data_IF_363873384839
#
_entry.id   IF_363873384839
#
_cell.length_a   1.000
_cell.length_b   1.000
_cell.length_c   1.000
_cell.angle_alpha   90.00
_cell.angle_beta   90.00
_cell.angle_gamma   90.00
#
_symmetry.space_group_name_H-M   'P 1'
#
loop_
_entity.id
_entity.type
_entity.pdbx_description
1 polymer ?
#
# COMPACT_ATOMS: atom_id res chain seq x y z
N UNK A 1 -5.76 23.21 -14.08
CA UNK A 1 -6.55 23.17 -12.69
C UNK A 1 -5.58 21.62 -12.03
N UNK A 2 -5.61 21.70 -10.38
CA UNK A 2 -4.62 20.77 -9.96
C UNK A 2 -5.33 19.65 -9.67
N UNK A 3 -4.51 18.63 -10.49
CA UNK A 3 -5.56 16.87 -9.85
C UNK A 3 -6.08 16.53 -9.13
N UNK A 4 -5.50 17.33 -8.11
CA UNK A 4 -5.99 16.43 -6.35
C UNK A 4 -6.68 17.43 -6.03
N UNK A 5 -7.52 18.50 -6.53
CA UNK A 5 -8.45 19.51 -5.78
C UNK A 5 -9.71 18.61 -4.92
N UNK A 6 -9.94 17.53 -5.80
CA UNK A 6 -11.13 16.82 -5.27
C UNK A 6 -10.46 15.33 -4.63
N UNK A 7 -9.67 15.28 -4.59
CA UNK A 7 -8.89 14.12 -3.73
C UNK A 7 -9.66 13.56 -2.29
N UNK A 8 -10.31 12.23 -2.10
CA UNK A 8 -11.08 12.03 -1.05
C UNK A 8 -9.82 11.57 -0.11
N UNK A 9 -8.82 11.66 -0.24
CA UNK A 9 -7.27 11.47 0.56
C UNK A 9 -6.85 12.32 1.12
N UNK A 10 -6.74 12.35 2.95
CA UNK A 10 -6.11 13.07 3.84
C UNK A 10 -4.89 12.43 4.53
N UNK A 11 -4.18 13.44 4.79
CA UNK A 11 -2.45 12.65 5.52
C UNK A 11 -3.09 12.02 6.80
N UNK A 12 -2.57 10.86 7.37
CA UNK A 12 -2.79 10.61 8.81
C UNK A 12 -1.76 10.29 9.03
N UNK A 13 -1.03 10.27 10.34
CA UNK A 13 -0.07 9.80 11.00
C UNK A 13 -0.35 8.48 12.19
N UNK A 14 0.89 7.81 11.86
CA UNK A 14 0.42 6.71 12.25
C UNK A 14 1.80 5.80 12.71
N UNK A 15 1.75 4.97 14.10
CA UNK A 15 3.01 4.56 13.97
C UNK A 15 2.81 3.03 13.96
N UNK A 16 3.85 2.66 14.03
CA UNK A 16 4.07 0.92 13.98
C UNK A 16 3.65 0.21 15.18
N UNK A 17 2.81 -0.51 15.18
CA UNK A 17 2.45 -1.10 16.66
C UNK A 17 2.60 -2.68 16.47
N UNK A 18 3.02 -3.50 15.20
CA UNK A 18 3.73 -4.55 15.34
C UNK A 18 4.03 -5.26 14.07
N UNK A 19 5.44 -5.40 13.65
CA UNK A 19 5.70 -6.26 12.64
C UNK A 19 5.95 -7.26 12.78
N UNK A 20 6.00 -7.98 11.43
CA UNK A 20 5.92 -9.73 11.19
C UNK A 20 6.50 -10.19 10.27
N UNK A 21 7.41 -10.76 9.99
CA UNK A 21 8.31 -11.44 8.93
C UNK A 21 7.10 -12.17 8.42
N UNK A 22 6.81 -12.60 7.71
CA UNK A 22 5.71 -13.51 6.64
C UNK A 22 6.59 -14.88 5.74
N UNK A 23 7.80 -14.34 5.25
CA UNK A 23 8.51 -15.41 4.47
C UNK A 23 9.69 -14.19 4.57
N UNK A 24 11.14 -15.31 4.21
CA UNK A 24 12.24 -14.53 3.52
C UNK A 24 11.77 -13.23 2.75
N UNK A 25 11.42 -12.55 2.10
CA UNK A 25 10.77 -11.90 1.38
C UNK A 25 9.97 -11.02 1.32
N UNK A 26 9.18 -11.18 2.51
CA UNK A 26 7.92 -10.53 2.87
C UNK A 26 7.91 -10.42 4.43
N UNK A 27 7.74 -8.93 4.76
CA UNK A 27 7.13 -8.11 6.18
C UNK A 27 5.99 -7.75 5.89
N UNK A 28 5.32 -7.97 7.12
CA UNK A 28 3.90 -7.46 7.59
C UNK A 28 4.22 -6.69 8.62
N UNK A 29 3.96 -4.94 8.26
CA UNK A 29 3.85 -3.64 8.87
C UNK A 29 2.36 -3.36 9.20
N UNK A 30 2.32 -3.51 10.48
CA UNK A 30 1.10 -3.04 11.58
C UNK A 30 1.04 -1.39 11.86
N UNK A 31 0.32 -0.37 11.35
CA UNK A 31 -0.03 0.60 11.84
C UNK A 31 -0.86 1.10 12.74
N UNK A 32 -0.81 1.87 13.36
CA UNK A 32 -1.92 2.02 14.66
C UNK A 32 -2.05 3.51 14.46
N UNK A 33 -3.21 3.96 14.81
CA UNK A 33 -3.32 5.75 15.51
C UNK A 33 -5.05 5.44 15.26
N UNK A 34 -5.58 6.36 16.78
CA UNK A 34 -7.22 6.51 16.60
C UNK A 34 -7.48 7.09 15.18
N UNK A 35 -7.17 7.84 14.62
CA UNK A 35 -7.44 8.90 13.45
C UNK A 35 -7.82 7.94 12.52
N UNK A 36 -7.04 6.66 12.49
CA UNK A 36 -7.21 5.42 11.03
C UNK A 36 -8.37 4.84 11.55
N UNK A 37 -9.20 4.98 12.24
CA UNK A 37 -10.77 5.09 11.90
C UNK A 37 -11.50 5.48 11.32
N UNK A 38 -11.07 6.86 10.72
CA UNK A 38 -11.51 7.34 9.37
C UNK A 38 -11.10 6.84 7.95
N UNK A 39 -9.61 6.22 8.11
CA UNK A 39 -9.43 5.49 6.87
C UNK A 39 -10.86 4.81 6.14
N UNK A 40 -11.01 5.00 4.96
CA UNK A 40 -11.72 4.36 4.40
C UNK A 40 -11.49 2.68 4.24
N UNK A 41 -11.96 1.68 5.07
CA UNK A 41 -11.54 0.38 4.33
C UNK A 41 -12.43 -0.16 3.63
N UNK A 42 -12.31 0.56 2.16
CA UNK A 42 -12.47 -0.09 0.72
C UNK A 42 -12.40 -1.69 0.39
N UNK A 43 -11.13 -1.93 1.38
CA UNK A 43 -10.62 -3.10 0.97
C UNK A 43 -10.26 -3.43 -0.77
N UNK A 44 -9.93 -4.92 -1.56
CA UNK A 44 -9.51 -4.66 -2.82
C UNK A 44 -7.92 -3.86 -2.93
N UNK A 45 -7.96 -3.50 -4.25
CA UNK A 45 -6.65 -2.97 -4.62
C UNK A 45 -6.16 -1.71 -4.11
N UNK A 46 -7.07 -1.19 -2.82
CA UNK A 46 -6.89 0.40 -2.62
C UNK A 46 -5.74 0.83 -2.55
N UNK A 47 -5.14 1.78 -3.31
CA UNK A 47 -3.75 2.61 -3.40
C UNK A 47 -3.89 3.44 -2.61
N UNK A 48 -2.75 3.56 -1.62
CA UNK A 48 -2.09 4.64 -0.51
C UNK A 48 -0.84 5.30 -1.25
N UNK A 49 -0.69 6.07 -0.53
CA UNK A 49 0.71 6.87 -0.51
C UNK A 49 1.16 6.67 0.73
N UNK A 50 2.14 5.98 1.24
CA UNK A 50 2.99 6.35 2.18
C UNK A 50 4.50 7.63 1.93
N UNK A 51 4.59 7.73 3.10
CA UNK A 51 5.94 8.60 3.34
C UNK A 51 7.13 8.26 4.33
N UNK A 52 8.26 7.58 4.07
CA UNK A 52 9.09 7.26 4.68
C UNK A 52 10.36 8.38 5.47
N UNK A 53 10.60 8.18 6.34
CA UNK A 53 11.39 9.20 6.90
C UNK A 53 12.38 9.08 6.54
N UNK A 54 13.28 10.00 6.30
CA UNK A 54 14.51 10.37 5.85
C UNK A 54 15.50 10.34 7.05
N UNK A 55 15.49 11.33 8.24
CA UNK A 55 16.10 11.86 9.28
C UNK A 55 15.61 11.56 10.62
N UNK A 56 14.51 10.39 10.49
CA UNK A 56 13.89 9.98 11.56
C UNK A 56 12.52 11.03 11.98
N UNK A 57 12.23 11.93 11.72
CA UNK A 57 11.19 13.24 11.69
C UNK A 57 10.65 13.52 10.54
N UNK A 58 9.98 13.70 10.91
CA UNK A 58 8.72 14.67 9.53
C UNK A 58 8.49 16.20 9.88
N UNK A 59 8.80 17.26 8.51
CA UNK A 59 8.98 18.36 7.98
C UNK A 59 7.53 18.93 9.00
N UNK A 60 7.40 20.05 9.96
CA UNK A 60 6.07 20.21 10.68
C UNK A 60 5.14 20.45 9.94
N UNK A 61 5.66 20.94 8.33
CA UNK A 61 4.23 21.30 7.46
C UNK A 61 3.32 20.09 7.20
N UNK A 62 3.86 18.62 7.47
CA UNK A 62 3.37 17.57 6.88
C UNK A 62 2.68 16.75 7.79
N UNK A 63 1.63 17.44 8.66
CA UNK A 63 0.68 17.03 9.51
C UNK A 63 -0.84 16.32 9.21
N UNK A 64 -0.89 15.43 9.96
CA UNK A 64 -2.40 15.30 9.98
C UNK A 64 -3.66 15.75 9.40
N UNK A 65 -4.81 15.38 9.33
CA UNK A 65 -5.92 15.73 8.47
C UNK A 65 -5.96 16.61 7.28
N UNK A 66 -4.30 17.39 6.40
CA UNK A 66 -4.19 17.80 5.27
C UNK A 66 -4.88 16.65 4.32
N UNK A 67 -5.56 17.69 3.13
CA UNK A 67 -5.96 17.16 2.18
C UNK A 67 -5.07 16.79 1.10
N UNK A 68 -5.15 15.88 0.20
CA UNK A 68 -3.65 15.67 -0.88
C UNK A 68 -3.15 16.67 -1.48
N UNK A 69 -4.00 17.69 -2.28
CA UNK A 69 -3.25 19.27 -2.48
C UNK A 69 -2.63 19.51 -1.58
N UNK A 70 -3.05 19.35 -0.28
CA UNK A 70 -2.25 20.48 0.85
C UNK A 70 -0.70 19.60 0.89
N UNK A 71 -0.70 18.40 1.21
CA UNK A 71 0.66 17.79 2.39
C UNK A 71 1.12 17.68 0.89
N UNK A 72 0.91 17.78 -0.32
CA UNK A 72 1.87 17.87 -1.79
C UNK A 72 2.46 18.82 -1.98
N UNK A 73 1.89 20.05 -1.36
CA UNK A 73 2.19 21.41 -1.45
C UNK A 73 3.41 21.24 -0.77
N UNK A 74 2.93 21.25 0.67
CA UNK A 74 3.87 21.37 1.52
C UNK A 74 5.58 20.00 1.41
N UNK A 75 4.97 18.93 0.81
CA UNK A 75 6.47 17.64 0.74
C UNK A 75 6.98 18.21 -0.26
N UNK A 76 6.48 19.20 -1.11
CA UNK A 76 7.20 19.60 -2.18
C UNK A 76 8.09 20.89 -1.82
N UNK A 77 7.36 22.01 -1.03
CA UNK A 77 8.46 22.36 -0.30
C UNK A 77 9.72 22.34 0.44
N UNK A 78 9.79 20.87 1.12
CA UNK A 78 10.68 20.55 2.08
C UNK A 78 11.97 20.40 1.15
N UNK A 79 13.10 20.40 1.47
CA UNK A 79 14.59 20.51 0.71
C UNK A 79 14.65 18.84 0.54
N UNK A 80 15.66 18.12 -0.81
CA UNK A 80 15.21 17.30 -0.85
C UNK A 80 16.14 16.24 0.28
N UNK A 81 17.26 17.12 0.69
CA UNK A 81 17.66 15.85 1.68
C UNK A 81 17.04 16.19 3.56
N UNK A 82 16.00 16.38 3.22
CA UNK A 82 14.78 16.27 4.46
C UNK A 82 13.44 15.64 3.85
N UNK A 83 13.34 15.92 2.91
CA UNK A 83 12.09 15.12 1.99
C UNK A 83 11.42 13.77 2.23
N UNK A 84 10.69 13.42 2.79
CA UNK A 84 10.20 11.67 3.05
C UNK A 84 10.32 11.25 1.53
N UNK A 85 10.50 10.34 1.57
CA UNK A 85 9.66 9.05 0.55
C UNK A 85 8.95 8.65 0.52
N UNK A 86 8.37 9.06 -0.36
CA UNK A 86 6.87 8.84 -0.96
C UNK A 86 6.85 7.88 -2.20
N UNK A 87 6.04 7.02 -1.50
CA UNK A 87 5.72 5.36 -2.17
C UNK A 87 4.50 5.17 -2.41
N UNK A 88 3.80 4.02 -3.49
CA UNK A 88 2.62 4.12 -3.40
C UNK A 88 2.62 2.20 -3.00
N UNK A 89 1.93 2.17 -2.34
CA UNK A 89 1.14 0.66 -1.54
C UNK A 89 -0.11 0.53 -2.01
N UNK A 90 -0.57 -1.06 -1.46
CA UNK A 90 -1.85 -1.29 -1.48
C UNK A 90 -2.24 -1.73 -0.10
N UNK A 91 -2.82 -1.31 0.56
CA UNK A 91 -3.53 -1.36 2.09
C UNK A 91 -3.95 -2.91 2.12
N UNK A 92 -3.12 -3.45 3.01
CA UNK A 92 -3.64 -5.29 2.90
C UNK A 92 -5.37 -5.15 4.08
N UNK A 93 -4.76 -4.57 4.74
CA UNK A 93 -6.09 -4.92 5.72
C UNK A 93 -6.20 -3.86 6.88
N UNK A 94 -7.27 -2.86 6.23
CA UNK A 94 -8.07 -1.57 7.27
C UNK A 94 -9.02 -2.45 8.52
N UNK A 95 -8.40 -2.00 9.19
CA UNK A 95 -9.54 -2.31 10.36
C UNK A 95 -9.95 -1.25 11.40
N UNK A 96 -10.82 -0.33 11.01
CA UNK A 96 -11.12 0.72 11.12
C UNK A 96 -11.95 0.52 13.05
N UNK A 97 -12.47 -0.34 13.27
CA UNK A 97 -12.63 -0.97 14.69
C UNK A 97 -11.19 -0.06 15.79
N UNK A 98 -10.11 -1.03 14.99
CA UNK A 98 -9.02 -1.06 16.54
C UNK A 98 -8.35 -0.19 16.07
N UNK A 99 -8.17 1.09 14.93
CA UNK A 99 -7.24 2.16 14.86
C UNK A 99 -6.33 1.69 13.68
N UNK A 100 -6.75 0.20 12.73
CA UNK A 100 -5.31 -0.22 12.62
C UNK A 100 -5.30 -0.56 11.07
N UNK A 101 -3.93 -0.42 10.61
CA UNK A 101 -3.90 -0.46 8.96
C UNK A 101 -2.51 -1.85 8.97
N UNK A 102 -2.50 -3.17 8.25
CA UNK A 102 -1.71 -3.56 7.68
C UNK A 102 -1.40 -3.20 6.13
N UNK A 103 0.68 -3.52 6.27
CA UNK A 103 0.52 -2.92 5.31
C UNK A 103 2.18 -4.45 4.83
N UNK A 104 1.44 -5.15 3.86
CA UNK A 104 2.82 -5.71 3.57
C UNK A 104 4.12 -5.37 2.29
N UNK A 105 4.84 -5.44 2.78
CA UNK A 105 6.43 -5.34 1.96
C UNK A 105 7.24 -6.16 1.20
N UNK A 106 7.66 -5.87 0.02
CA UNK A 106 8.71 -6.99 -0.18
C UNK A 106 9.87 -6.18 -0.25
N UNK A 107 10.47 -7.09 0.22
CA UNK A 107 11.95 -6.88 0.47
C UNK A 107 12.77 -7.63 -0.43
N UNK A 108 13.34 -6.76 -1.32
CA UNK A 108 14.07 -6.49 -2.55
C UNK A 108 15.46 -6.08 -2.05
N UNK A 109 16.70 -7.14 -2.93
CA UNK A 109 17.99 -6.62 -2.85
C UNK A 109 18.06 -6.35 -4.27
N UNK A 110 19.52 -5.12 -3.85
CA UNK A 110 19.49 -4.33 -3.45
C UNK A 110 18.21 -3.34 -2.78
N UNK A 111 18.38 -3.42 -1.68
CA UNK A 111 17.34 -2.60 -0.47
C UNK A 111 16.98 -1.37 -1.10
N UNK A 112 15.80 -0.94 -1.92
CA UNK A 112 15.32 0.43 -1.94
C UNK A 112 14.67 1.20 -0.92
N UNK A 113 14.62 2.44 -0.89
CA UNK A 113 13.78 2.94 0.51
C UNK A 113 12.93 2.29 1.35
N UNK A 114 12.07 1.96 0.76
CA UNK A 114 10.81 1.25 1.46
C UNK A 114 11.19 -0.12 1.72
N UNK A 115 12.17 -1.22 1.08
CA UNK A 115 12.36 -2.10 1.33
C UNK A 115 13.04 -2.41 2.47
N UNK A 116 14.17 -1.31 2.56
CA UNK A 116 15.08 -1.27 3.86
C UNK A 116 14.60 -0.59 4.92
N UNK A 117 13.27 0.36 5.21
CA UNK A 117 12.48 0.72 6.13
C UNK A 117 11.86 -0.51 6.75
N UNK A 118 11.42 -0.74 5.84
CA UNK A 118 10.19 -1.92 6.24
C UNK A 118 10.75 -3.29 6.90
N UNK A 119 13.05 -3.45 6.40
CA UNK A 119 13.63 -4.64 6.63
C UNK A 119 13.48 -4.01 8.71
N UNK A 120 14.02 -2.89 8.87
CA UNK A 120 14.22 -2.66 10.04
C UNK A 120 13.49 -1.89 11.06
N UNK A 121 12.26 -1.58 10.66
CA UNK A 121 10.56 -1.55 11.12
C UNK A 121 10.45 -2.14 12.43
N UNK A 122 10.35 -1.48 13.92
CA UNK A 122 9.86 -1.55 14.97
C UNK A 122 8.53 -1.09 15.26
N UNK A 123 8.39 -1.14 16.61
CA UNK A 123 6.96 -1.04 17.22
C UNK A 123 7.73 0.86 17.51
N UNK A 124 6.80 1.64 17.64
CA UNK A 124 7.44 3.34 17.76
C UNK A 124 7.70 3.83 16.51
N UNK A 125 7.96 3.42 15.83
CA UNK A 125 8.70 4.05 14.31
C UNK A 125 7.23 4.70 13.73
N UNK A 126 7.58 6.30 13.36
CA UNK A 126 6.39 6.66 12.81
C UNK A 126 6.63 6.40 11.17
N UNK A 127 5.25 6.97 10.71
CA UNK A 127 5.10 6.89 9.22
C UNK A 127 3.48 7.46 9.12
N UNK A 128 3.78 8.35 8.45
CA UNK A 128 2.82 9.39 7.23
C UNK A 128 2.26 8.18 6.59
N UNK A 129 0.82 8.52 5.68
CA UNK A 129 -0.20 7.49 5.32
C UNK A 129 -1.14 8.55 4.83
N UNK A 130 -1.38 8.69 3.41
CA UNK A 130 -2.36 9.26 2.72
C UNK A 130 -3.39 8.08 1.84
N UNK A 131 -4.21 8.18 2.27
CA UNK A 131 -5.47 7.21 1.79
C UNK A 131 -6.90 8.32 1.91
N UNK A 132 -7.79 7.66 1.19
CA UNK A 132 -9.41 7.69 1.75
C UNK A 132 -9.76 8.15 2.76
N UNK A 133 -10.96 9.18 2.81
CA UNK A 133 -11.27 9.34 4.85
C UNK A 133 -12.40 8.87 4.01
N UNK A 134 -12.82 8.08 5.15
CA UNK A 134 -14.26 7.66 5.43
C UNK A 134 -15.73 8.26 4.96
N UNK A 135 -15.50 9.28 5.26
CA UNK A 135 -16.94 9.98 4.63
C UNK A 135 -16.80 10.63 2.78
N UNK A 136 -15.54 10.49 2.43
CA UNK A 136 -15.52 10.90 0.74
C UNK A 136 -16.03 10.52 -0.01
N UNK A 137 -17.21 8.96 0.49
CA UNK A 137 -17.98 7.85 -0.40
C UNK A 137 -16.80 6.93 -1.11
N UNK A 138 -17.57 6.56 -2.39
CA UNK A 138 -16.86 5.90 -3.14
C UNK A 138 -15.75 6.43 -4.51
N UNK A 139 -14.41 6.21 -4.05
CA UNK A 139 -13.52 7.36 -4.86
C UNK A 139 -13.33 6.91 -5.93
N UNK A 140 -13.63 7.77 -6.99
CA UNK A 140 -13.70 7.31 -8.43
C UNK A 140 -12.25 6.76 -8.98
N UNK A 141 -11.29 7.00 -8.22
CA UNK A 141 -9.37 6.65 -8.24
C UNK A 141 -8.95 5.68 -7.15
N UNK A 142 -8.06 5.48 -7.46
CA UNK A 142 -7.48 4.05 -5.59
C UNK A 142 -7.76 3.07 -6.01
N UNK A 143 -9.19 2.67 -6.01
CA UNK A 143 -9.40 1.57 -6.22
C UNK A 143 -9.64 1.13 -7.57
N UNK A 144 -8.93 0.14 -8.60
CA UNK A 144 -9.67 -0.11 -9.88
C UNK A 144 -10.06 -1.65 -10.13
N UNK A 145 -10.05 -2.65 -9.02
CA UNK A 145 -11.12 -3.87 -9.42
C UNK A 145 -12.75 -3.09 -9.83
N UNK A 146 -12.71 -3.27 -10.99
CA UNK A 146 -14.38 -3.36 -11.65
C UNK A 146 -14.23 -4.18 -12.73
N UNK A 147 -14.31 -5.92 -12.55
CA UNK A 147 -15.23 -7.13 -13.16
C UNK A 147 -16.50 -6.86 -14.12
N UNK A 148 -16.88 -6.00 -13.55
CA UNK A 148 -18.32 -5.62 -14.51
C UNK A 148 -19.30 -7.14 -13.94
N UNK A 149 -19.67 -7.79 -15.23
CA UNK A 149 -20.97 -8.95 -15.02
C UNK A 149 -19.61 -10.12 -15.16
N UNK A 150 -18.34 -9.64 -15.49
CA UNK A 150 -17.75 -11.15 -15.72
C UNK A 150 -18.19 -12.16 -14.29
N UNK A 151 -18.07 -13.45 -15.20
CA UNK A 151 -18.39 -14.89 -14.45
C UNK A 151 -16.92 -15.50 -14.07
N UNK A 152 -15.72 -15.13 -15.08
CA UNK A 152 -14.55 -15.63 -15.03
C UNK A 152 -13.44 -14.47 -15.03
N UNK A 153 -12.34 -13.97 -13.65
CA UNK A 153 -11.58 -13.05 -14.02
C UNK A 153 -9.81 -14.03 -13.85
N UNK A 154 -9.00 -13.64 -14.98
CA UNK A 154 -7.86 -14.49 -14.98
C UNK A 154 -6.79 -13.19 -13.99
N UNK A 155 -6.06 -13.56 -13.04
CA UNK A 155 -5.61 -12.50 -12.37
C UNK A 155 -3.93 -12.76 -12.05
N UNK A 156 -3.19 -12.58 -13.18
CA UNK A 156 -1.85 -12.54 -12.86
C UNK A 156 -0.82 -11.59 -12.28
N UNK A 157 0.08 -11.24 -11.68
CA UNK A 157 1.12 -10.90 -10.44
C UNK A 157 2.18 -11.47 -10.29
N UNK A 158 2.93 -10.39 -10.10
CA UNK A 158 4.67 -10.60 -9.11
C UNK A 158 4.37 -9.95 -7.90
N UNK A 159 5.29 -10.30 -7.26
CA UNK A 159 5.29 -10.03 -5.46
C UNK A 159 5.19 -8.56 -5.28
N UNK A 160 4.91 -7.49 -6.10
CA UNK A 160 4.42 -5.76 -5.63
C UNK A 160 3.32 -6.16 -5.78
N UNK A 161 2.37 -6.78 -6.93
CA UNK A 161 0.93 -6.87 -6.88
C UNK A 161 0.48 -7.77 -6.29
N UNK A 162 0.90 -9.57 -5.87
CA UNK A 162 0.49 -10.27 -5.37
C UNK A 162 -0.50 -10.53 -4.03
N UNK A 163 -0.57 -8.57 -3.69
CA UNK A 163 -1.90 -8.86 -2.67
C UNK A 163 -3.12 -7.65 -3.88
N UNK A 164 -2.65 -7.18 -4.76
CA UNK A 164 -3.65 -6.67 -5.28
C UNK A 164 -4.65 -7.53 -6.00
N UNK A 165 -4.46 -8.80 -6.38
CA UNK A 165 -4.77 -10.24 -6.60
C UNK A 165 -5.76 -11.16 -5.28
N UNK A 166 -5.12 -10.82 -4.39
CA UNK A 166 -6.14 -11.79 -2.83
C UNK A 166 -7.13 -10.80 -2.44
N UNK A 167 -6.92 -9.57 -2.37
CA UNK A 167 -7.81 -8.85 -1.74
C UNK A 167 -9.48 -8.27 -3.17
N UNK A 168 -8.87 -8.43 -4.37
CA UNK A 168 -9.87 -8.31 -5.74
C UNK A 168 -10.69 -10.00 -5.52
N UNK A 169 -10.41 -10.98 -4.99
CA UNK A 169 -10.66 -12.51 -4.43
C UNK A 169 -11.74 -12.76 -3.17
N UNK A 170 -12.36 -12.32 -2.79
CA UNK A 170 -12.42 -12.76 -1.42
C UNK A 170 -12.42 -14.00 -1.27
N UNK A 171 -12.68 -15.03 -2.15
CA UNK A 171 -12.44 -16.62 -1.83
C UNK A 171 -11.23 -17.12 -1.20
N UNK A 172 -10.19 -16.20 -1.96
CA UNK A 172 -9.00 -16.81 -0.96
C UNK A 172 -8.66 -17.11 0.32
N UNK A 173 -9.55 -16.62 1.15
CA UNK A 173 -9.67 -16.37 2.47
C UNK A 173 -10.44 -17.62 3.19
N UNK A 174 -11.05 -18.46 2.40
CA UNK A 174 -11.66 -19.51 2.82
C UNK A 174 -12.19 -21.33 2.42
N UNK A 175 -12.01 -20.79 0.90
CA UNK A 175 -11.61 -22.56 -0.04
C UNK A 175 -10.67 -22.50 -0.63
N UNK A 176 -9.40 -22.80 -0.08
CA UNK A 176 -8.02 -23.53 -0.70
C UNK A 176 -8.57 -24.89 -0.91
N UNK A 177 -9.57 -25.33 -1.41
CA UNK A 177 -9.88 -26.84 -1.14
C UNK A 177 -9.29 -27.61 -2.79
N UNK A 178 -8.52 -28.05 -3.05
CA UNK A 178 -8.52 -28.40 -4.38
C UNK A 178 -8.66 -28.24 -5.46
N UNK A 179 -9.02 -27.81 -6.76
CA UNK A 179 -8.78 -27.39 -7.82
C UNK A 179 -9.42 -26.02 -7.86
N UNK A 180 -8.65 -24.82 -8.21
CA UNK A 180 -7.61 -24.93 -9.01
C UNK A 180 -6.25 -23.76 -8.62
N UNK A 181 -5.05 -24.28 -8.48
CA UNK A 181 -4.20 -23.63 -8.09
C UNK A 181 -3.25 -23.56 -9.16
N UNK A 182 -3.44 -22.79 -10.48
CA UNK A 182 -2.41 -23.06 -11.59
C UNK A 182 -1.02 -22.10 -10.87
N UNK A 183 0.00 -22.66 -10.74
CA UNK A 183 1.31 -22.37 -10.67
C UNK A 183 2.05 -23.24 -11.38
N UNK A 184 2.27 -22.61 -12.83
CA UNK A 184 3.66 -23.23 -13.80
C UNK A 184 3.99 -22.16 -14.25
N UNK A 185 5.61 -21.94 -13.80
CA UNK A 185 6.85 -21.29 -14.03
C UNK A 185 7.49 -22.05 -14.98
N UNK A 186 6.94 -21.86 -16.64
CA UNK A 186 8.42 -22.79 -17.44
C UNK A 186 8.46 -21.46 -18.22
N UNK A 187 9.25 -21.20 -18.34
CA UNK A 187 10.20 -20.59 -19.33
C UNK A 187 10.80 -21.52 -20.19
N UNK A 188 10.36 -22.05 -21.78
CA UNK A 188 11.24 -22.37 -22.45
C UNK A 188 11.30 -21.13 -23.72
N UNK A 189 12.76 -20.80 -23.48
CA UNK A 189 13.50 -19.97 -24.64
C UNK A 189 13.25 -20.87 -26.13
N UNK A 190 12.83 -20.38 -27.48
CA UNK A 190 13.16 -21.04 -28.74
C UNK A 190 14.29 -21.10 -28.95
N UNK A 191 15.08 -21.90 -29.57
CA UNK A 191 16.68 -21.88 -29.97
C UNK A 191 16.69 -20.48 -30.87
N UNK A 192 17.98 -19.95 -31.70
CA UNK A 192 17.68 -18.79 -32.26
C UNK A 192 17.83 -19.17 -33.47
N UNK A 193 17.15 -18.78 -34.42
CA UNK A 193 17.29 -19.12 -35.73
C UNK A 193 18.81 -18.65 -36.44
N UNK A 194 19.20 -19.09 -36.87
CA UNK A 194 20.15 -18.78 -37.86
C UNK A 194 20.03 -18.76 -39.41
N UNK A 195 20.47 -17.72 -39.31
CA UNK A 195 20.78 -16.96 -40.91
C UNK A 195 21.33 -15.67 -40.54
#
# INVERSE_FOLDING_TARGET
MSAFRNSPNILFETTVTATRRLSPGFVRVTLGDERLRDLAPHQLDQRIKIMLPVTGDYPAGLRAGLPEQGWRREWQSVPDRERPWLRSYTAYRTRPAAGELDLDFYLHQPHGPASGWAAAARPGDRLLLSGPHIQAGQPGYGVQWEPGPAARVLIAADETAYRRCGASCPAWGRKCGRRSCWRRVSQRMPPPSTT
#
